data_IF_809541002153
#
_entry.id   IF_809541002153
#
_cell.length_a   1.000
_cell.length_b   1.000
_cell.length_c   1.000
_cell.angle_alpha   90.00
_cell.angle_beta   90.00
_cell.angle_gamma   90.00
#
_symmetry.space_group_name_H-M   'P 1'
#
loop_
_entity.id
_entity.type
_entity.pdbx_description
1 polymer ?
#
# COMPACT_ATOMS: atom_id res chain seq x y z
N UNK A 1 31.08 24.37 -1.47
CA UNK A 1 31.44 24.02 -2.98
C UNK A 1 29.73 23.19 -3.54
N UNK A 2 29.82 24.15 -5.10
CA UNK A 2 28.41 23.77 -5.70
C UNK A 2 27.12 24.20 -5.72
N UNK A 3 27.07 25.85 -6.45
CA UNK A 3 25.74 26.30 -6.41
C UNK A 3 25.39 25.96 -7.77
N UNK A 4 23.96 26.11 -8.06
CA UNK A 4 22.56 26.30 -8.70
C UNK A 4 22.02 27.35 -8.83
N UNK A 5 21.80 28.64 -8.77
CA UNK A 5 21.12 29.70 -9.01
C UNK A 5 20.28 29.82 -10.52
N UNK A 6 19.06 29.61 -11.07
CA UNK A 6 18.66 30.42 -11.94
C UNK A 6 16.74 30.51 -12.45
N UNK A 7 15.97 31.11 -12.19
CA UNK A 7 16.66 32.35 -12.77
C UNK A 7 14.81 33.42 -12.59
N UNK A 8 14.35 34.72 -12.53
CA UNK A 8 13.54 34.89 -12.17
C UNK A 8 12.86 35.66 -14.14
N UNK A 9 11.94 35.46 -14.23
CA UNK A 9 11.18 36.59 -15.46
C UNK A 9 9.63 37.03 -15.12
N UNK A 10 9.84 37.98 -14.83
CA UNK A 10 8.24 38.29 -14.65
C UNK A 10 7.15 39.11 -15.76
N UNK A 11 6.15 39.15 -15.25
CA UNK A 11 4.78 39.79 -15.88
C UNK A 11 4.48 40.10 -17.69
N UNK A 12 3.03 39.42 -17.45
CA UNK A 12 2.41 40.53 -18.22
C UNK A 12 0.77 40.20 -18.31
N UNK A 13 -0.43 41.35 -18.48
CA UNK A 13 -1.18 41.31 -18.26
C UNK A 13 -2.06 41.01 -19.57
N UNK A 14 -3.40 40.42 -19.87
CA UNK A 14 -4.24 40.66 -20.73
C UNK A 14 -5.69 39.28 -20.38
N UNK A 15 -6.57 40.19 -20.59
CA UNK A 15 -7.86 39.48 -20.86
C UNK A 15 -7.59 38.78 -22.37
N UNK A 16 -8.24 37.70 -22.37
CA UNK A 16 -9.22 37.26 -23.55
C UNK A 16 -10.50 36.31 -22.60
N UNK A 17 -11.66 36.40 -23.13
CA UNK A 17 -12.79 35.90 -22.87
C UNK A 17 -13.57 35.46 -24.20
N UNK A 18 -13.64 33.84 -24.20
CA UNK A 18 -14.20 32.95 -25.28
C UNK A 18 -14.91 31.91 -24.63
N UNK A 19 -16.14 32.18 -24.17
CA UNK A 19 -17.07 31.95 -24.96
C UNK A 19 -17.35 30.12 -25.61
N UNK A 20 -18.46 29.58 -24.60
CA UNK A 20 -18.96 28.14 -25.24
C UNK A 20 -18.66 27.32 -25.85
N UNK A 21 -18.70 25.46 -25.49
CA UNK A 21 -19.07 24.70 -25.97
C UNK A 21 -18.24 23.40 -26.15
N UNK A 22 -18.72 22.36 -25.43
CA UNK A 22 -17.51 21.77 -25.70
C UNK A 22 -17.17 20.48 -24.22
N UNK A 23 -18.62 20.03 -24.38
CA UNK A 23 -19.17 18.20 -23.52
C UNK A 23 -17.13 17.71 -22.76
N UNK A 24 -17.83 17.48 -21.56
CA UNK A 24 -17.36 16.49 -20.88
C UNK A 24 -18.10 16.02 -20.35
N UNK A 25 -18.73 15.00 -20.77
CA UNK A 25 -19.44 13.70 -19.74
C UNK A 25 -18.15 13.34 -19.13
N UNK A 26 -18.44 13.04 -17.94
CA UNK A 26 -17.79 11.93 -17.26
C UNK A 26 -18.62 11.13 -16.17
N UNK A 27 -19.25 9.63 -17.08
CA UNK A 27 -19.92 9.05 -16.47
C UNK A 27 -20.01 8.63 -15.13
N UNK A 28 -20.48 9.23 -14.28
CA UNK A 28 -20.79 8.71 -12.94
C UNK A 28 -21.32 7.50 -12.83
N UNK A 29 -20.09 6.27 -12.52
CA UNK A 29 -20.19 5.04 -12.26
C UNK A 29 -21.10 4.68 -10.34
N UNK A 30 -22.14 4.78 -10.61
CA UNK A 30 -22.50 3.95 -9.12
C UNK A 30 -21.94 2.97 -8.83
N UNK A 31 -20.80 2.84 -8.30
CA UNK A 31 -20.07 1.41 -7.94
C UNK A 31 -20.55 1.18 -6.07
N UNK A 32 -21.54 0.37 -6.13
CA UNK A 32 -22.11 0.50 -4.50
C UNK A 32 -21.12 1.01 -3.52
N UNK A 33 -21.29 1.09 -2.17
CA UNK A 33 -20.17 1.04 -1.20
C UNK A 33 -19.44 -0.57 -0.96
N UNK A 34 -18.57 -0.49 -0.81
CA UNK A 34 -18.24 -1.72 -0.67
C UNK A 34 -18.94 -2.26 0.66
N UNK A 35 -20.10 -3.70 0.14
CA UNK A 35 -20.59 -4.59 1.09
C UNK A 35 -19.66 -4.65 2.29
N UNK A 36 -20.59 -4.37 3.53
CA UNK A 36 -19.81 -4.56 5.08
C UNK A 36 -19.05 -5.88 5.05
N UNK A 37 -17.76 -6.24 5.13
CA UNK A 37 -17.40 -7.64 4.98
C UNK A 37 -17.78 -7.87 6.43
N UNK A 38 -18.49 -8.82 6.60
CA UNK A 38 -18.52 -9.87 7.86
C UNK A 38 -17.47 -10.22 7.86
N UNK A 39 -16.85 -10.33 9.10
CA UNK A 39 -15.75 -10.72 9.60
C UNK A 39 -16.12 -12.77 9.57
N UNK A 40 -15.35 -13.36 8.30
CA UNK A 40 -15.55 -14.53 8.80
C UNK A 40 -14.87 -15.11 9.92
N UNK A 41 -15.39 -14.95 11.13
CA UNK A 41 -14.98 -15.60 12.08
C UNK A 41 -14.26 -16.94 12.44
N UNK A 42 -14.43 -17.64 11.16
CA UNK A 42 -14.61 -19.07 10.68
C UNK A 42 -13.13 -19.14 9.46
N UNK A 43 -12.61 -18.42 9.37
CA UNK A 43 -10.71 -18.21 9.52
C UNK A 43 -9.63 -17.77 10.80
N UNK A 44 -10.09 -18.84 11.55
CA UNK A 44 -9.38 -19.16 12.46
C UNK A 44 -9.43 -20.75 12.49
N UNK A 45 -9.40 -21.64 11.52
CA UNK A 45 -9.18 -22.80 11.54
C UNK A 45 -7.92 -23.28 12.42
N UNK A 46 -8.08 -23.98 13.79
CA UNK A 46 -6.74 -24.29 14.45
C UNK A 46 -5.51 -24.93 13.67
N UNK A 47 -5.20 -24.92 12.79
CA UNK A 47 -3.57 -24.67 12.21
C UNK A 47 -2.50 -23.93 12.48
N UNK A 48 -1.58 -24.16 12.27
CA UNK A 48 -0.09 -22.60 13.19
C UNK A 48 0.09 -22.14 12.19
N UNK A 49 -1.30 -20.97 11.89
CA UNK A 49 -0.74 -19.89 10.98
C UNK A 49 0.27 -18.81 11.95
N UNK A 50 1.04 -18.33 10.97
CA UNK A 50 1.88 -17.58 11.98
C UNK A 50 1.53 -15.63 11.79
N UNK A 51 1.81 -15.04 13.33
CA UNK A 51 1.53 -13.74 12.92
C UNK A 51 2.84 -12.51 12.17
N UNK A 52 2.86 -11.59 11.37
CA UNK A 52 4.07 -11.03 10.97
C UNK A 52 3.72 -9.68 11.05
N UNK A 53 4.75 -8.56 10.87
CA UNK A 53 4.49 -7.49 10.60
C UNK A 53 5.26 -6.99 9.37
N UNK A 54 3.93 -6.47 8.25
CA UNK A 54 5.11 -5.82 7.23
C UNK A 54 5.35 -3.97 7.25
N UNK A 55 6.56 -4.08 7.06
CA UNK A 55 6.35 -2.35 6.94
C UNK A 55 6.91 -1.50 5.59
N UNK A 56 6.21 -0.80 5.30
CA UNK A 56 6.41 0.58 4.00
C UNK A 56 6.78 1.41 4.47
N UNK A 57 7.25 2.40 3.43
CA UNK A 57 7.42 3.55 3.52
C UNK A 57 6.07 4.27 2.93
N UNK A 58 5.66 5.71 3.90
CA UNK A 58 4.13 6.38 3.27
C UNK A 58 4.22 6.52 1.43
N UNK A 59 3.51 6.36 0.91
CA UNK A 59 3.52 6.79 -0.36
C UNK A 59 4.28 5.34 -1.36
N UNK A 60 4.46 4.31 -0.92
CA UNK A 60 5.25 3.11 -1.94
C UNK A 60 3.88 2.27 -1.71
N UNK A 61 2.96 2.34 -1.36
CA UNK A 61 1.89 1.40 -1.33
C UNK A 61 0.81 2.21 -0.20
N UNK A 62 -0.71 2.05 -0.88
CA UNK A 62 -1.48 2.47 -0.13
C UNK A 62 -3.21 2.47 -0.33
N UNK A 63 -3.48 2.06 0.84
CA UNK A 63 -4.80 1.33 0.92
C UNK A 63 -5.76 2.19 0.20
N UNK A 64 -6.02 3.91 0.11
CA UNK A 64 -6.46 5.06 -0.92
C UNK A 64 -6.77 4.73 -2.17
N UNK A 65 -5.06 4.18 -2.87
CA UNK A 65 -5.14 3.94 -4.57
C UNK A 65 -6.53 3.17 -5.03
N UNK A 66 -7.12 3.65 -5.62
CA UNK A 66 -8.28 2.76 -6.36
C UNK A 66 -7.65 1.80 -7.25
N UNK A 67 -6.64 1.84 -7.97
CA UNK A 67 -5.52 1.01 -8.05
C UNK A 67 -4.99 0.00 -7.71
N UNK A 68 -4.68 0.14 -6.57
CA UNK A 68 -4.27 -1.15 -5.06
C UNK A 68 -5.18 -1.47 -4.75
N UNK A 69 -6.55 -1.09 -4.72
CA UNK A 69 -7.59 -1.96 -4.21
C UNK A 69 -8.44 -2.88 -5.20
N UNK A 70 -7.89 -2.57 -6.68
CA UNK A 70 -7.93 -3.63 -7.72
C UNK A 70 -7.41 -4.52 -7.56
N UNK A 71 -5.91 -4.48 -7.53
CA UNK A 71 -4.84 -5.42 -7.36
C UNK A 71 -5.21 -5.74 -6.08
N UNK A 72 -5.59 -7.37 -6.18
CA UNK A 72 -5.93 -8.22 -5.22
C UNK A 72 -4.82 -9.06 -4.63
N UNK A 73 -3.59 -8.95 -5.45
CA UNK A 73 -2.44 -9.83 -4.24
C UNK A 73 -0.92 -8.63 -5.37
N UNK A 74 -0.77 -8.20 -4.26
CA UNK A 74 0.92 -7.02 -5.09
C UNK A 74 1.94 -8.05 -4.40
N UNK A 75 3.24 -7.88 -5.50
CA UNK A 75 3.94 -8.39 -4.70
C UNK A 75 4.90 -7.48 -3.57
N UNK A 76 5.48 -8.05 -2.29
CA UNK A 76 6.36 -7.50 -1.36
C UNK A 76 7.83 -8.10 -1.60
N UNK A 77 8.15 -7.22 -2.83
CA UNK A 77 9.64 -7.12 -3.06
C UNK A 77 10.36 -6.21 -2.25
N UNK A 78 11.60 -6.35 -2.92
CA UNK A 78 12.41 -4.76 -2.63
C UNK A 78 13.18 -5.06 -1.45
N UNK A 79 13.08 -6.41 -0.03
CA UNK A 79 13.45 -6.07 0.84
C UNK A 79 14.95 -6.37 0.42
N UNK A 80 15.94 -5.82 1.32
CA UNK A 80 17.68 -5.86 1.11
C UNK A 80 18.00 -6.25 2.43
N UNK A 81 17.09 -6.06 3.69
CA UNK A 81 17.86 -6.80 5.12
C UNK A 81 18.05 -8.27 5.00
N UNK A 82 19.25 -8.59 4.98
CA UNK A 82 19.03 -10.35 5.12
C UNK A 82 18.03 -10.48 6.47
N UNK A 83 18.22 -9.96 7.32
CA UNK A 83 17.03 -10.27 8.54
C UNK A 83 15.45 -10.61 8.42
N UNK A 84 15.13 -9.62 7.41
CA UNK A 84 13.74 -9.95 7.18
C UNK A 84 13.70 -10.61 6.04
N UNK A 85 14.99 -10.59 4.90
CA UNK A 85 14.54 -11.86 3.68
C UNK A 85 14.77 -12.99 4.46
N UNK A 86 15.42 -13.49 5.86
CA UNK A 86 15.02 -14.51 6.97
C UNK A 86 13.18 -15.10 6.94
N UNK A 87 12.88 -13.71 7.46
CA UNK A 87 11.76 -13.25 7.61
C UNK A 87 10.51 -14.31 6.57
N UNK A 88 11.23 -13.74 5.98
CA UNK A 88 10.06 -13.79 4.18
C UNK A 88 10.17 -14.82 4.08
N UNK A 89 11.17 -16.23 4.07
CA UNK A 89 11.41 -17.58 3.94
C UNK A 89 10.96 -18.54 4.65
N UNK A 90 10.52 -17.75 5.93
CA UNK A 90 9.73 -18.47 6.55
C UNK A 90 8.34 -18.00 6.69
N UNK A 91 7.59 -17.22 6.17
CA UNK A 91 6.31 -17.37 5.46
C UNK A 91 5.75 -18.58 4.77
N UNK A 92 4.49 -18.57 5.35
CA UNK A 92 4.17 -20.02 4.52
C UNK A 92 2.71 -19.18 4.10
N UNK A 93 1.69 -19.87 3.01
CA UNK A 93 0.27 -19.81 2.32
C UNK A 93 0.04 -19.61 3.26
N UNK A 94 -1.19 -18.02 3.69
CA UNK A 94 -2.29 -18.37 4.48
C UNK A 94 -1.67 -17.63 6.14
N UNK A 95 -0.57 -17.49 5.76
CA UNK A 95 0.49 -16.37 7.54
C UNK A 95 -0.61 -15.46 6.65
N UNK A 96 -0.58 -14.47 7.91
CA UNK A 96 -1.23 -13.34 8.06
C UNK A 96 0.13 -11.88 8.74
N UNK A 97 -0.29 -10.92 8.07
CA UNK A 97 0.34 -9.75 8.15
C UNK A 97 -0.18 -8.66 8.84
N UNK A 98 0.19 -7.93 9.42
CA UNK A 98 0.17 -6.50 9.30
C UNK A 98 0.96 -5.55 8.78
N UNK A 99 -0.16 -5.13 8.28
CA UNK A 99 0.47 -3.51 7.27
C UNK A 99 0.72 -2.30 7.78
N UNK A 100 2.13 -1.93 8.29
CA UNK A 100 2.56 -0.86 8.93
C UNK A 100 2.87 0.31 7.99
N UNK A 101 2.39 1.47 7.62
CA UNK A 101 2.93 2.72 7.55
C UNK A 101 4.06 3.50 8.41
N UNK A 102 4.98 3.36 7.81
CA UNK A 102 7.21 4.03 8.60
C UNK A 102 6.95 5.02 7.81
N UNK A 103 6.73 6.36 8.17
CA UNK A 103 6.56 7.53 7.45
C UNK A 103 7.44 8.40 8.64
N UNK A 104 8.10 9.43 7.85
CA UNK A 104 8.94 10.14 8.66
C UNK A 104 7.83 11.31 9.71
N UNK A 105 7.09 10.92 10.58
CA UNK A 105 6.39 11.59 11.62
C UNK A 105 6.01 10.62 12.73
N UNK A 106 5.86 11.31 13.76
CA UNK A 106 5.01 10.26 15.38
C UNK A 106 3.70 10.21 14.82
N UNK A 107 2.94 11.17 14.31
CA UNK A 107 1.53 11.10 13.60
C UNK A 107 1.43 10.06 12.44
N UNK A 108 2.43 9.97 11.26
CA UNK A 108 1.79 9.32 10.59
C UNK A 108 2.69 7.72 10.69
N UNK A 109 2.58 6.76 11.46
CA UNK A 109 3.25 5.71 11.71
C UNK A 109 1.74 4.65 12.71
N UNK A 110 1.56 3.86 11.57
CA UNK A 110 0.57 3.21 12.23
C UNK A 110 0.36 2.01 11.26
N UNK A 111 -0.58 1.05 12.34
CA UNK A 111 -1.19 0.31 11.50
C UNK A 111 -2.61 0.67 10.66
N UNK A 112 -2.34 -0.10 9.63
CA UNK A 112 -3.71 -0.02 8.33
C UNK A 112 -4.32 -0.92 8.71
N UNK A 113 -4.05 -2.06 8.66
CA UNK A 113 -4.86 -3.13 7.97
C UNK A 113 -4.20 -4.94 7.82
N UNK A 114 -4.73 -5.68 7.83
CA UNK A 114 -4.38 -6.98 7.91
C UNK A 114 -4.37 -7.81 6.17
N UNK A 115 -2.88 -8.25 6.12
CA UNK A 115 -2.89 -8.88 4.43
C UNK A 115 -2.43 -10.27 4.99
N UNK A 116 -2.50 -10.94 3.85
CA UNK A 116 -2.53 -12.55 4.14
C UNK A 116 -1.30 -12.95 2.86
N UNK A 117 -0.44 -13.91 3.32
CA UNK A 117 0.21 -14.54 2.29
C UNK A 117 -0.52 -15.30 1.23
N UNK A 118 -0.25 -14.88 -0.08
CA UNK A 118 -0.95 -15.37 -0.71
C UNK A 118 0.20 -16.45 -1.80
N UNK A 119 1.55 -16.23 -1.67
CA UNK A 119 2.00 -16.91 -2.49
C UNK A 119 3.53 -16.84 -1.52
N UNK A 120 4.18 -17.87 -1.10
CA UNK A 120 5.40 -18.04 -0.31
C UNK A 120 6.48 -17.38 -1.28
N UNK A 121 7.89 -17.57 -0.88
CA UNK A 121 9.08 -16.86 -1.64
C UNK A 121 9.00 -17.20 -2.62
N UNK A 122 9.39 -16.13 -3.45
CA UNK A 122 10.20 -16.81 -5.03
C UNK A 122 11.15 -15.91 -5.21
N UNK A 123 12.31 -16.24 -6.30
CA UNK A 123 12.93 -15.79 -6.85
C UNK A 123 12.72 -14.96 -7.93
N UNK A 124 12.52 -13.43 -8.35
CA UNK A 124 11.56 -12.62 -8.56
C UNK A 124 12.49 -12.89 -10.34
N UNK A 125 10.86 -12.89 -10.84
CA UNK A 125 10.94 -12.96 -12.45
C UNK A 125 10.21 -11.60 -12.62
N UNK A 126 10.70 -10.88 -13.29
CA UNK A 126 10.46 -9.50 -13.89
C UNK A 126 10.51 -7.96 -12.85
N UNK A 127 9.74 -7.69 -11.99
CA UNK A 127 9.90 -6.52 -11.39
C UNK A 127 10.82 -6.60 -10.61
N UNK A 128 10.47 -7.98 -9.78
CA UNK A 128 11.38 -8.44 -8.76
C UNK A 128 12.79 -9.18 -8.87
N UNK A 129 13.16 -9.01 -9.97
CA UNK A 129 14.06 -9.21 -10.82
C UNK A 129 15.71 -9.09 -10.01
N UNK A 130 15.78 -7.94 -8.78
CA UNK A 130 16.59 -7.69 -8.34
C UNK A 130 16.74 -8.07 -6.70
N UNK A 131 15.63 -9.63 -6.51
CA UNK A 131 15.98 -9.98 -5.61
C UNK A 131 14.64 -11.31 -5.33
N UNK A 132 14.00 -11.45 -4.57
CA UNK A 132 13.22 -12.33 -4.47
C UNK A 132 11.76 -11.59 -3.77
N UNK A 133 10.60 -12.46 -3.87
CA UNK A 133 9.25 -11.29 -3.46
C UNK A 133 8.78 -12.62 -2.66
N UNK A 134 7.60 -12.31 -1.79
CA UNK A 134 6.41 -12.88 -1.51
C UNK A 134 5.36 -12.15 -2.02
N UNK A 135 4.15 -12.80 -2.31
CA UNK A 135 3.01 -12.07 -2.96
C UNK A 135 1.80 -12.11 -1.45
N UNK A 136 1.40 -10.97 -1.40
CA UNK A 136 0.36 -10.79 -0.26
C UNK A 136 -0.81 -10.33 -0.98
N UNK A 137 -1.81 -10.44 -0.32
CA UNK A 137 -3.01 -9.82 -0.36
C UNK A 137 -3.80 -9.01 0.81
N UNK A 138 -4.60 -8.02 0.23
CA UNK A 138 -5.18 -7.23 1.33
C UNK A 138 -6.56 -8.31 1.90
N UNK A 139 -6.46 -8.48 3.43
CA UNK A 139 -7.70 -8.83 3.52
C UNK A 139 -8.62 -7.97 4.62
N UNK A 140 -8.32 -7.08 4.76
CA UNK A 140 -9.67 -5.82 5.55
C UNK A 140 -8.14 -4.59 5.95
N UNK A 141 -8.82 -3.54 6.20
CA UNK A 141 -8.33 -2.58 6.59
C UNK A 141 -8.97 -2.35 8.27
N UNK A 142 -8.41 -1.88 9.60
CA UNK A 142 -8.82 -1.48 10.57
C UNK A 142 -9.44 -0.40 10.49
N UNK A 143 -11.43 -0.75 11.19
CA UNK A 143 -11.79 0.47 11.79
C UNK A 143 -11.34 1.84 12.21
N UNK A 144 -9.95 1.60 12.51
CA UNK A 144 -9.41 2.58 13.30
C UNK A 144 -8.09 2.26 13.47
N UNK A 145 -7.60 2.83 12.87
CA UNK A 145 -5.79 2.98 12.70
C UNK A 145 -4.54 3.32 13.60
N UNK A 146 -4.10 2.25 13.96
CA UNK A 146 -3.52 1.42 15.46
C UNK A 146 -2.31 2.87 15.32
N UNK A 147 -2.18 3.75 16.14
CA UNK A 147 -0.65 4.47 15.52
C UNK A 147 0.14 3.69 16.71
N UNK A 148 1.54 4.32 16.16
CA UNK A 148 2.75 3.29 17.30
C UNK A 148 2.64 3.85 18.66
N UNK A 149 2.13 5.25 19.02
CA UNK A 149 1.96 5.63 19.69
C UNK A 149 1.33 4.93 21.31
N UNK A 150 0.28 4.13 20.75
CA UNK A 150 -0.21 3.38 21.27
C UNK A 150 -0.23 1.97 21.96
N UNK A 151 0.67 1.56 20.71
CA UNK A 151 1.19 -0.25 21.08
C UNK A 151 2.32 -0.06 22.01
N UNK A 152 2.10 -0.80 23.45
CA UNK A 152 3.02 -0.39 24.43
C UNK A 152 3.73 -1.94 24.86
#
# INVERSE_FOLDING_TARGET
CGRRRGREVGGDRGRHRLSEGGRRLVLSLLLPPPKKATPNAAVVASGNCKYWLLKTESGEWSWSDPTEQIIQIAPWDSVCNRQAINSLYALRRGDRCLFYHSSAGATSRHIVGVMEVAREWYEGEGEAASGGAVDVRAVGEFRLLVALGEIR
#
